data_IF_727045850930
#
_entry.id   IF_727045850930
#
_cell.length_a   1.000
_cell.length_b   1.000
_cell.length_c   1.000
_cell.angle_alpha   90.00
_cell.angle_beta   90.00
_cell.angle_gamma   90.00
#
_symmetry.space_group_name_H-M   'P 1'
#
loop_
_entity.id
_entity.type
_entity.pdbx_description
1 polymer ?
#
# COMPACT_ATOMS: atom_id res chain seq x y z
N UNK A 1 -3.99 -27.42 -26.10
CA UNK A 1 -4.16 -25.72 -26.25
C UNK A 1 -3.24 -24.80 -25.43
N UNK A 2 -2.17 -24.85 -24.32
CA UNK A 2 -1.83 -24.39 -23.33
C UNK A 2 -0.45 -23.55 -23.96
N UNK A 3 -0.13 -24.25 -25.30
CA UNK A 3 1.59 -23.86 -25.54
C UNK A 3 0.98 -22.29 -27.15
N UNK A 4 -0.31 -22.38 -26.95
CA UNK A 4 -0.51 -21.65 -28.45
C UNK A 4 -0.38 -19.63 -27.61
N UNK A 5 -0.82 -19.68 -26.76
CA UNK A 5 -0.74 -18.13 -25.68
C UNK A 5 0.82 -17.70 -26.08
N UNK A 6 1.53 -18.64 -25.85
CA UNK A 6 2.89 -18.16 -24.74
C UNK A 6 4.06 -18.53 -25.96
N UNK A 7 3.98 -19.57 -26.90
CA UNK A 7 4.68 -19.90 -27.88
C UNK A 7 4.33 -19.90 -29.31
N UNK A 8 3.40 -19.30 -29.82
CA UNK A 8 2.88 -19.85 -31.16
C UNK A 8 2.86 -20.78 -32.15
N UNK A 9 2.62 -21.31 -32.64
CA UNK A 9 2.48 -22.76 -33.34
C UNK A 9 3.66 -22.78 -34.20
N UNK A 10 4.94 -22.04 -34.23
CA UNK A 10 5.92 -22.30 -34.67
C UNK A 10 6.97 -22.72 -33.58
N UNK A 11 8.00 -23.32 -34.01
CA UNK A 11 9.13 -23.65 -33.13
C UNK A 11 10.13 -23.11 -32.92
N UNK A 12 9.90 -21.79 -33.21
CA UNK A 12 11.35 -20.36 -33.28
C UNK A 12 11.18 -19.78 -31.99
N UNK A 13 12.88 -19.57 -31.26
CA UNK A 13 12.87 -19.07 -29.94
C UNK A 13 12.13 -17.98 -29.35
N UNK A 14 11.71 -17.71 -28.58
CA UNK A 14 11.25 -16.52 -27.95
C UNK A 14 11.24 -15.01 -28.24
N UNK A 15 10.77 -14.57 -29.13
CA UNK A 15 10.93 -13.20 -29.19
C UNK A 15 11.77 -12.49 -28.01
N UNK A 16 12.73 -12.10 -27.66
CA UNK A 16 12.85 -11.28 -26.54
C UNK A 16 12.75 -9.95 -26.83
N UNK A 17 11.28 -9.48 -26.03
CA UNK A 17 10.91 -8.28 -26.07
C UNK A 17 11.96 -7.50 -25.36
N UNK A 18 12.44 -7.03 -25.83
CA UNK A 18 13.52 -6.08 -24.84
C UNK A 18 12.86 -5.23 -24.02
N UNK A 19 12.57 -5.87 -23.00
CA UNK A 19 12.18 -5.08 -21.98
C UNK A 19 12.34 -3.55 -21.31
N UNK A 20 11.32 -3.13 -21.32
CA UNK A 20 10.66 -1.94 -21.14
C UNK A 20 11.74 -1.31 -20.50
N UNK A 21 12.41 -0.36 -20.50
CA UNK A 21 13.57 -0.11 -19.54
C UNK A 21 12.95 0.68 -18.64
N UNK A 22 12.14 0.03 -17.59
CA UNK A 22 11.93 0.88 -16.14
C UNK A 22 12.88 1.71 -16.05
N UNK A 23 12.77 3.23 -16.39
CA UNK A 23 13.81 4.03 -15.59
C UNK A 23 14.51 3.65 -14.66
N UNK A 24 15.54 2.63 -14.26
CA UNK A 24 15.97 2.49 -12.59
C UNK A 24 15.83 3.92 -12.29
N UNK A 25 15.24 4.50 -11.28
CA UNK A 25 15.71 5.61 -10.32
C UNK A 25 17.17 5.18 -10.02
N UNK A 26 18.36 6.29 -10.70
CA UNK A 26 19.35 6.52 -10.89
C UNK A 26 20.03 6.65 -9.33
N UNK A 27 21.04 5.44 -8.89
CA UNK A 27 20.88 5.82 -7.72
C UNK A 27 21.89 6.82 -7.09
N UNK A 28 20.58 7.59 -6.58
CA UNK A 28 21.53 9.02 -5.75
C UNK A 28 20.99 8.75 -4.57
N UNK A 29 22.18 8.10 -3.47
CA UNK A 29 21.90 7.56 -2.07
C UNK A 29 20.77 8.09 -1.18
N UNK A 30 20.22 9.47 -1.79
CA UNK A 30 19.37 10.25 -0.84
C UNK A 30 17.91 10.36 -1.27
N UNK A 31 17.42 9.43 -2.29
CA UNK A 31 16.43 9.26 -3.09
C UNK A 31 15.55 8.07 -2.07
N UNK A 32 16.06 7.21 -1.46
CA UNK A 32 15.74 6.12 -0.69
C UNK A 32 15.36 6.96 0.62
N UNK A 33 15.89 7.79 1.23
CA UNK A 33 14.86 8.59 2.07
C UNK A 33 14.02 8.77 2.06
N UNK A 34 13.62 10.05 1.22
CA UNK A 34 13.00 10.75 0.53
C UNK A 34 11.99 9.75 0.01
N UNK A 35 11.82 8.57 -0.50
CA UNK A 35 10.97 7.45 -0.77
C UNK A 35 10.04 7.09 0.41
N UNK A 36 11.13 6.55 1.10
CA UNK A 36 10.65 5.96 2.91
C UNK A 36 9.55 7.31 3.42
N UNK A 37 9.86 8.48 3.55
CA UNK A 37 9.45 9.43 3.84
C UNK A 37 8.20 9.62 3.12
N UNK A 38 8.08 9.68 2.25
CA UNK A 38 6.77 9.73 1.38
C UNK A 38 5.73 8.62 1.08
N UNK A 39 6.43 7.66 1.60
CA UNK A 39 6.00 6.45 1.81
C UNK A 39 4.65 6.28 3.10
N UNK A 40 5.38 7.54 4.28
CA UNK A 40 5.19 7.04 5.63
C UNK A 40 3.91 8.83 5.57
N UNK A 41 4.07 9.49 5.00
CA UNK A 41 3.02 10.65 4.55
C UNK A 41 1.97 9.92 3.58
N UNK A 42 2.17 9.41 3.10
CA UNK A 42 0.97 9.02 2.16
C UNK A 42 0.30 8.15 2.89
N UNK A 43 0.61 7.12 3.43
CA UNK A 43 0.05 5.97 4.61
C UNK A 43 -0.77 6.99 6.02
N UNK A 44 -0.56 7.88 6.12
CA UNK A 44 -0.45 9.03 7.52
C UNK A 44 -1.59 9.35 6.78
N UNK A 45 -1.67 10.02 5.25
CA UNK A 45 -2.91 11.00 4.81
C UNK A 45 -4.37 9.85 4.66
N UNK A 46 -4.35 8.39 4.39
CA UNK A 46 -4.78 7.24 4.76
C UNK A 46 -5.64 6.75 5.90
N UNK A 47 -4.60 7.30 7.23
CA UNK A 47 -5.11 7.04 8.47
C UNK A 47 -6.09 8.40 8.52
N UNK A 48 -5.52 9.55 8.22
CA UNK A 48 -6.51 10.84 8.47
C UNK A 48 -7.76 10.63 8.09
N UNK A 49 -7.67 9.95 6.60
CA UNK A 49 -9.27 9.84 6.06
C UNK A 49 -10.36 8.98 6.46
N UNK A 50 -9.67 7.97 7.31
CA UNK A 50 -10.30 6.85 7.60
C UNK A 50 -10.92 7.28 8.90
N UNK A 51 -9.88 8.58 9.98
CA UNK A 51 -10.74 8.79 10.99
C UNK A 51 -11.60 9.93 10.58
N UNK A 52 -11.40 10.55 9.66
CA UNK A 52 -12.39 12.03 9.59
C UNK A 52 -13.93 11.10 8.58
N UNK A 53 -13.75 10.08 8.67
CA UNK A 53 -14.87 9.07 7.65
C UNK A 53 -14.94 9.37 6.53
N UNK A 54 -14.19 9.71 5.75
CA UNK A 54 -14.38 10.88 4.41
C UNK A 54 -14.91 9.90 3.13
N UNK A 55 -16.87 10.22 3.27
CA UNK A 55 -17.96 9.43 2.80
C UNK A 55 -17.44 9.59 1.08
N UNK A 56 -16.69 10.48 0.60
CA UNK A 56 -16.15 10.19 -0.98
C UNK A 56 -14.89 8.96 -1.48
N UNK A 57 -14.42 8.33 -0.51
CA UNK A 57 -13.86 7.32 -0.78
C UNK A 57 -14.48 6.03 -0.41
N UNK A 58 -14.83 5.60 -1.00
CA UNK A 58 -15.51 4.19 -1.11
C UNK A 58 -14.46 3.15 -0.20
N UNK A 59 -13.24 3.29 -0.42
CA UNK A 59 -12.54 2.37 0.25
C UNK A 59 -12.46 2.55 1.70
N UNK A 60 -12.40 3.87 2.18
CA UNK A 60 -12.57 4.40 3.46
C UNK A 60 -13.86 3.90 3.84
N UNK A 61 -15.22 3.83 3.20
CA UNK A 61 -16.09 3.09 3.12
C UNK A 61 -16.25 1.94 3.84
N UNK A 62 -15.93 0.50 2.92
CA UNK A 62 -15.04 -0.06 2.70
C UNK A 62 -14.75 -0.63 4.44
N UNK A 63 -13.42 -0.08 4.49
CA UNK A 63 -12.39 -0.23 5.60
C UNK A 63 -13.60 -0.12 6.94
N UNK A 64 -13.77 0.95 7.07
CA UNK A 64 -14.59 1.45 8.28
C UNK A 64 -16.15 -0.05 8.34
N UNK A 65 -16.68 -0.25 7.64
CA UNK A 65 -17.54 -1.75 8.23
C UNK A 65 -16.80 -2.47 7.52
N UNK A 66 -16.34 -3.04 7.19
CA UNK A 66 -15.76 -4.88 6.97
C UNK A 66 -14.35 -5.13 8.17
N UNK A 67 -13.53 -3.68 8.26
CA UNK A 67 -12.06 -3.72 8.96
C UNK A 67 -12.40 -3.46 10.37
N UNK A 68 -13.17 -2.51 10.22
CA UNK A 68 -12.97 -1.89 12.20
C UNK A 68 -14.64 -1.95 12.34
N UNK A 69 -15.50 -2.82 11.78
CA UNK A 69 -16.82 -2.64 12.10
C UNK A 69 -17.14 -1.63 12.96
N UNK A 70 -17.31 0.01 12.54
CA UNK A 70 -17.70 0.46 13.18
C UNK A 70 -16.84 1.38 14.72
N UNK A 71 -15.72 0.45 15.04
CA UNK A 71 -14.78 0.09 15.85
C UNK A 71 -14.14 1.41 15.69
N UNK A 72 -13.30 1.75 16.59
CA UNK A 72 -12.10 3.36 16.43
C UNK A 72 -10.74 2.30 16.00
N UNK A 73 -10.31 2.50 14.99
CA UNK A 73 -8.69 2.34 14.53
C UNK A 73 -7.77 1.81 15.41
N UNK A 74 -7.80 2.43 16.78
CA UNK A 74 -6.87 2.38 18.07
C UNK A 74 -7.21 0.70 18.59
N UNK A 75 -8.65 0.83 18.90
CA UNK A 75 -8.57 -0.81 19.12
C UNK A 75 -8.96 -2.24 18.28
N UNK A 76 -8.16 -2.16 17.46
CA UNK A 76 -7.99 -3.18 16.61
C UNK A 76 -6.77 -4.00 16.32
N UNK A 77 -6.88 -4.88 16.52
CA UNK A 77 -5.64 -5.93 16.65
C UNK A 77 -5.34 -6.47 15.33
N UNK A 78 -3.94 -6.71 15.05
CA UNK A 78 -3.62 -7.43 13.57
C UNK A 78 -3.59 -8.45 13.53
N UNK A 79 -4.56 -9.55 14.30
CA UNK A 79 -3.69 -10.98 14.19
C UNK A 79 -3.67 -11.83 13.04
N UNK A 80 -4.89 -11.04 11.92
CA UNK A 80 -4.89 -11.87 10.56
C UNK A 80 -4.92 -11.00 9.38
N UNK A 81 -3.88 -9.40 9.36
CA UNK A 81 -3.80 -8.60 8.65
C UNK A 81 -3.18 -8.80 7.17
N UNK A 82 -3.52 -7.80 6.28
CA UNK A 82 -2.58 -7.71 5.03
C UNK A 82 -1.53 -6.70 5.67
N UNK A 83 -0.58 -6.90 5.44
CA UNK A 83 0.85 -6.47 5.30
C UNK A 83 0.85 -4.69 5.46
N UNK A 84 0.31 -4.29 4.48
CA UNK A 84 -0.08 -2.71 4.23
C UNK A 84 -1.27 -2.30 5.51
N UNK A 85 -2.41 -3.26 5.72
CA UNK A 85 -3.03 -2.75 7.46
C UNK A 85 -2.20 -3.03 8.79
N UNK A 86 -1.27 -3.92 8.60
CA UNK A 86 -0.52 -4.18 9.69
C UNK A 86 0.31 -2.81 9.76
N UNK A 87 0.96 -1.95 8.97
CA UNK A 87 1.67 -0.66 8.75
C UNK A 87 0.65 0.11 9.24
N UNK A 88 -0.42 0.34 8.48
CA UNK A 88 -1.70 1.31 8.95
C UNK A 88 -1.71 1.44 10.39
N UNK A 89 -2.07 0.47 10.70
CA UNK A 89 -2.15 -0.01 12.36
C UNK A 89 -1.05 0.50 13.19
N UNK A 90 0.44 0.06 12.42
CA UNK A 90 1.57 0.72 13.39
C UNK A 90 1.85 2.27 13.41
N UNK A 91 1.04 2.61 12.20
CA UNK A 91 1.39 4.76 11.54
C UNK A 91 0.35 4.67 12.88
N UNK A 92 -1.05 4.63 12.77
CA UNK A 92 -1.86 5.22 14.06
C UNK A 92 -0.97 5.11 15.30
N UNK A 93 -0.75 4.09 15.54
CA UNK A 93 -0.70 3.58 16.78
C UNK A 93 0.56 4.67 18.00
N UNK A 94 1.36 5.40 16.72
CA UNK A 94 2.67 6.20 16.82
C UNK A 94 1.76 7.56 16.92
N UNK A 95 0.68 7.85 16.07
CA UNK A 95 0.17 9.05 16.14
C UNK A 95 -0.42 8.92 17.60
N UNK A 96 -1.23 8.39 18.40
CA UNK A 96 -1.80 8.36 19.43
C UNK A 96 -0.77 8.70 20.23
N UNK A 97 0.06 8.07 20.29
CA UNK A 97 1.30 8.52 21.30
C UNK A 97 1.92 10.13 21.56
N UNK A 98 2.03 10.63 20.14
CA UNK A 98 2.40 11.53 19.51
C UNK A 98 1.57 13.00 20.12
N UNK A 99 0.01 12.61 19.75
CA UNK A 99 -1.08 13.28 20.42
C UNK A 99 -1.12 13.52 21.35
N UNK A 100 -0.83 12.43 22.62
CA UNK A 100 -1.18 12.29 24.21
C UNK A 100 0.55 12.88 24.71
N UNK A 101 1.06 13.57 23.88
CA UNK A 101 2.26 14.67 24.87
C UNK A 101 2.11 15.60 24.31
N UNK A 102 1.08 16.15 24.32
CA UNK A 102 0.39 17.67 23.88
C UNK A 102 -0.50 17.67 25.55
#
# INVERSE_FOLDING_TARGET
>A
MRAFLWKGSSGSGYAKVSGFKFVSPRKRADWGFVVLHMNQALMLKHVWRILQQDPRSLWVAWVVRHKLRYQSIWATTPASASWCWKKIIKISSLLKRASNIE
#
